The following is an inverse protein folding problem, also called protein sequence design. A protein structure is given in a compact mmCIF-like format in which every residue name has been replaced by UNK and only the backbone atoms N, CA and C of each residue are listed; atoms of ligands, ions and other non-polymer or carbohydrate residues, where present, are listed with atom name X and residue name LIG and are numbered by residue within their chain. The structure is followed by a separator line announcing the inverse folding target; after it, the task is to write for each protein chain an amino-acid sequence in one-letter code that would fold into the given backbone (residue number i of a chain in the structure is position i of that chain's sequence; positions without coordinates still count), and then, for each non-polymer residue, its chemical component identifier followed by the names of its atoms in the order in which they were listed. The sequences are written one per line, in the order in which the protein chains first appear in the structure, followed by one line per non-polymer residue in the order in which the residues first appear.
data_IF_602827016224
#
_entry.id   IF_602827016224
#
_cell.length_a   1.000
_cell.length_b   1.000
_cell.length_c   1.000
_cell.angle_alpha   90.00
_cell.angle_beta   90.00
_cell.angle_gamma   90.00
#
_symmetry.space_group_name_H-M   'P 1'
#
loop_
_entity.id
_entity.type
_entity.pdbx_description
1 polymer ?
#
# COMPACT_ATOMS: atom_id res chain seq x y z
N UNK A 1 -8.00 13.00 22.37
CA UNK A 1 -7.70 13.31 20.98
C UNK A 1 -8.57 11.93 20.31
N UNK A 2 -9.86 11.48 19.81
CA UNK A 2 -10.52 10.91 18.77
C UNK A 2 -11.20 11.83 17.92
N UNK A 3 -10.18 11.87 16.32
CA UNK A 3 -10.55 12.35 15.22
C UNK A 3 -10.34 12.17 14.11
N UNK A 4 -9.33 10.86 14.13
CA UNK A 4 -9.67 9.97 12.85
C UNK A 4 -10.26 9.13 12.97
N UNK A 5 -11.53 8.59 12.54
CA UNK A 5 -12.35 7.38 12.66
C UNK A 5 -11.96 6.21 12.30
N UNK A 6 -12.08 5.08 12.80
CA UNK A 6 -12.00 3.72 12.42
C UNK A 6 -12.39 3.91 10.84
N UNK A 7 -13.13 4.28 10.14
CA UNK A 7 -13.86 4.55 8.75
C UNK A 7 -12.97 4.85 7.95
N UNK A 8 -12.13 5.47 8.22
CA UNK A 8 -11.08 6.38 7.60
C UNK A 8 -10.00 5.29 6.78
N UNK A 9 -9.88 4.44 8.12
CA UNK A 9 -8.32 3.43 8.21
C UNK A 9 -8.59 2.73 7.11
N UNK A 10 -9.68 2.11 7.12
CA UNK A 10 -10.20 1.11 6.23
C UNK A 10 -10.16 1.44 4.63
N UNK A 11 -11.11 2.55 4.20
CA UNK A 11 -10.54 3.17 3.11
C UNK A 11 -9.13 3.34 2.69
N UNK A 12 -8.43 3.80 3.90
CA UNK A 12 -6.93 4.20 3.43
C UNK A 12 -6.41 3.00 3.38
N UNK A 13 -6.40 1.86 3.49
CA UNK A 13 -6.28 0.41 3.44
C UNK A 13 -6.25 -0.36 1.93
N UNK A 14 -7.88 0.23 1.61
CA UNK A 14 -8.19 -0.20 0.12
C UNK A 14 -7.69 0.61 -1.14
N UNK A 15 -7.42 1.85 -0.71
CA UNK A 15 -6.69 2.82 -1.80
C UNK A 15 -5.47 2.20 -1.60
N UNK A 16 -4.43 1.65 -0.92
CA UNK A 16 -3.40 1.21 -0.52
C UNK A 16 -3.09 0.32 -1.74
N UNK A 17 -3.78 -0.81 -1.20
CA UNK A 17 -4.03 -2.20 -1.97
C UNK A 17 -4.08 -1.66 -3.28
N UNK A 18 -5.24 -0.80 -3.76
CA UNK A 18 -5.53 -0.54 -5.30
C UNK A 18 -4.13 -0.36 -5.76
N UNK A 19 -3.54 1.13 -5.08
CA UNK A 19 -2.31 1.50 -5.31
C UNK A 19 -1.35 0.21 -5.31
N UNK A 20 -0.71 -0.62 -4.78
CA UNK A 20 -0.09 -1.85 -4.83
C UNK A 20 -0.07 -2.79 -6.22
N UNK A 21 -1.68 -2.89 -6.28
CA UNK A 21 -2.18 -4.04 -7.62
C UNK A 21 -1.83 -3.43 -8.45
N UNK A 22 -1.91 -1.96 -8.61
CA UNK A 22 -1.90 -1.27 -10.13
C UNK A 22 -0.09 -0.86 -10.30
N UNK A 23 0.44 -1.83 -9.39
CA UNK A 23 2.21 -1.91 -9.40
C UNK A 23 2.79 -0.84 -8.88
N UNK A 24 2.04 0.29 -8.03
CA UNK A 24 2.85 1.64 -7.59
C UNK A 24 3.22 1.62 -6.64
N UNK A 25 4.01 2.56 -6.28
CA UNK A 25 4.61 2.55 -4.74
C UNK A 25 4.02 3.74 -4.02
N UNK A 26 4.00 3.38 -2.78
CA UNK A 26 3.36 4.45 -1.80
C UNK A 26 4.44 5.22 -0.72
N UNK A 27 4.33 6.01 -0.88
CA UNK A 27 5.44 7.12 0.39
C UNK A 27 4.27 8.25 0.76
N UNK A 28 4.89 8.29 2.11
CA UNK A 28 4.06 9.86 2.44
C UNK A 28 4.88 11.07 2.83
N UNK A 29 4.61 12.15 2.72
CA UNK A 29 5.62 13.46 2.68
C UNK A 29 4.32 14.20 3.92
N UNK A 30 5.17 15.10 4.82
CA UNK A 30 4.49 15.76 5.88
C UNK A 30 5.07 17.19 5.78
N UNK A 31 4.41 17.85 5.34
CA UNK A 31 4.61 19.89 5.36
C UNK A 31 3.96 20.42 6.35
N UNK A 32 4.87 21.66 7.13
CA UNK A 32 4.23 22.64 8.14
C UNK A 32 3.02 23.71 6.89
N UNK A 33 2.14 23.45 7.54
CA UNK A 33 0.66 24.33 6.66
C UNK A 33 0.02 25.44 7.85
N UNK A 34 1.10 26.51 8.05
CA UNK A 34 0.56 27.48 9.10
C UNK A 34 1.05 27.01 10.25
N UNK A 35 -0.09 26.37 11.72
CA UNK A 35 -0.07 26.07 12.50
C UNK A 35 -0.18 24.86 12.56
N UNK A 36 -0.18 23.84 11.61
CA UNK A 36 -0.83 22.75 11.44
C UNK A 36 0.43 21.88 10.25
N UNK A 37 0.65 20.59 10.65
CA UNK A 37 1.21 19.79 10.09
C UNK A 37 0.46 19.00 8.93
N UNK A 38 0.92 18.65 7.78
CA UNK A 38 0.20 17.82 6.88
C UNK A 38 0.76 16.83 6.52
N UNK A 39 -0.34 15.69 6.69
CA UNK A 39 0.75 14.49 5.58
C UNK A 39 0.11 14.16 4.56
N UNK A 40 0.45 13.59 3.37
CA UNK A 40 0.13 13.33 2.24
C UNK A 40 0.82 11.96 1.60
N UNK A 41 -0.35 11.43 1.52
CA UNK A 41 0.11 9.50 1.17
C UNK A 41 0.41 10.10 -0.76
N UNK A 42 1.05 9.27 -1.64
CA UNK A 42 1.32 10.00 -2.72
C UNK A 42 1.87 8.65 -3.20
N UNK A 43 1.44 8.31 -4.70
CA UNK A 43 1.34 6.95 -5.14
C UNK A 43 2.54 7.84 -6.75
N UNK A 44 3.60 6.46 -6.55
CA UNK A 44 4.31 7.15 -7.81
C UNK A 44 4.83 5.79 -8.50
N UNK A 45 4.45 5.99 -10.00
CA UNK A 45 5.21 4.56 -10.29
C UNK A 45 6.66 4.64 -11.26
N UNK A 46 7.73 4.20 -11.38
CA UNK A 46 8.42 3.92 -11.40
C UNK A 46 8.96 4.45 -12.90
N UNK A 47 8.19 4.15 -13.58
CA UNK A 47 8.10 4.43 -15.54
C UNK A 47 7.21 5.95 -15.81
N UNK A 48 6.99 6.69 -14.86
CA UNK A 48 6.19 7.61 -14.62
C UNK A 48 6.95 8.79 -14.08
N UNK A 49 7.16 10.14 -14.72
CA UNK A 49 7.41 11.04 -13.24
C UNK A 49 6.08 11.42 -12.93
N UNK A 50 5.03 10.97 -12.64
CA UNK A 50 3.54 11.62 -12.54
C UNK A 50 3.39 10.95 -10.95
N UNK A 51 3.65 12.10 -9.68
CA UNK A 51 3.21 11.35 -8.87
C UNK A 51 1.54 11.94 -8.17
N UNK A 52 1.29 11.01 -7.31
CA UNK A 52 -0.29 11.20 -7.13
C UNK A 52 -0.59 10.98 -6.02
N UNK A 53 -1.35 12.35 -5.37
CA UNK A 53 -1.40 12.76 -3.97
C UNK A 53 -2.88 11.83 -3.94
N UNK A 54 -3.02 10.64 -3.13
CA UNK A 54 -4.48 10.07 -2.79
C UNK A 54 -5.18 10.30 -1.37
N UNK A 55 -4.50 10.47 -0.88
CA UNK A 55 -5.13 10.82 0.52
C UNK A 55 -4.14 12.23 1.50
N UNK A 56 -4.91 12.67 2.29
CA UNK A 56 -4.36 14.09 2.54
C UNK A 56 -4.64 13.97 4.47
N UNK A 57 -4.21 14.08 5.34
CA UNK A 57 -5.04 14.37 6.66
C UNK A 57 -4.04 15.39 7.43
N UNK A 58 -4.65 16.39 8.44
CA UNK A 58 -3.79 17.06 9.23
C UNK A 58 -3.50 16.94 10.61
N UNK A 59 -2.54 17.25 11.22
CA UNK A 59 -2.42 17.21 12.76
C UNK A 59 -1.67 18.09 13.45
N UNK A 60 -1.23 17.57 14.31
CA UNK A 60 -0.43 18.85 16.01
C UNK A 60 0.35 19.30 15.45
N UNK A 61 0.86 18.06 15.21
CA UNK A 61 2.52 17.46 15.48
C UNK A 61 3.41 16.88 13.94
N UNK A 62 4.97 17.45 13.63
CA UNK A 62 5.14 16.32 12.91
C UNK A 62 5.19 14.81 13.15
N UNK A 63 5.91 14.58 14.86
CA UNK A 63 6.03 13.56 15.35
C UNK A 63 5.14 12.58 15.34
N UNK A 64 3.77 13.09 15.67
CA UNK A 64 2.62 12.59 15.55
C UNK A 64 2.13 11.83 14.26
N UNK A 65 2.25 12.66 13.16
CA UNK A 65 2.14 12.28 11.68
C UNK A 65 3.09 11.64 11.68
N UNK A 66 3.92 11.72 11.42
CA UNK A 66 4.94 10.63 11.36
C UNK A 66 4.95 9.48 11.84
N UNK A 67 5.30 8.81 13.05
CA UNK A 67 4.87 8.02 13.86
C UNK A 67 3.64 6.72 13.14
N UNK A 68 2.63 7.73 13.35
CA UNK A 68 0.94 7.64 12.71
C UNK A 68 1.00 6.68 11.48
N UNK A 69 2.05 7.53 10.37
CA UNK A 69 2.03 7.03 9.37
C UNK A 69 2.85 5.72 8.84
N UNK A 70 3.73 5.91 9.75
CA UNK A 70 4.68 4.52 9.95
C UNK A 70 4.13 3.33 10.29
N UNK A 71 3.42 3.59 11.48
CA UNK A 71 2.29 2.37 11.68
C UNK A 71 1.42 2.03 10.39
N UNK A 72 0.86 2.91 10.17
CA UNK A 72 -0.47 2.95 9.28
C UNK A 72 0.68 1.94 8.04
N UNK A 73 1.77 1.93 7.71
CA UNK A 73 2.38 1.32 6.54
C UNK A 73 2.64 0.41 7.22
N UNK A 74 2.98 -0.04 8.13
CA UNK A 74 4.03 -1.09 8.37
C UNK A 74 2.83 -2.46 8.54
N UNK A 75 1.75 -1.61 9.35
CA UNK A 75 0.36 -2.86 9.58
C UNK A 75 -0.09 -3.36 8.22
N UNK A 76 -0.32 -2.41 7.26
CA UNK A 76 -0.76 -2.45 6.12
C UNK A 76 0.58 -3.91 5.42
N UNK A 77 1.37 -3.27 5.17
CA UNK A 77 2.87 -4.50 4.77
C UNK A 77 2.55 -5.34 5.21
N UNK A 78 2.18 -5.64 6.73
CA UNK A 78 2.08 -6.94 7.44
C UNK A 78 1.23 -7.58 6.94
N UNK A 79 -0.30 -6.94 6.71
CA UNK A 79 -1.41 -7.23 5.99
C UNK A 79 -1.36 -8.12 4.76
N UNK A 80 -1.15 -6.95 3.98
CA UNK A 80 -0.69 -6.97 2.57
C UNK A 80 0.08 -8.43 2.10
N UNK A 81 0.93 -8.35 2.80
CA UNK A 81 1.73 -9.87 2.67
C UNK A 81 1.11 -11.36 2.66
N UNK A 82 0.46 -11.28 4.78
CA UNK A 82 -0.57 -11.72 4.99
C UNK A 82 -1.77 -12.47 3.47
N UNK A 83 -2.11 -11.65 3.35
CA UNK A 83 -2.74 -11.86 1.81
C UNK A 83 -2.17 -12.44 0.79
N UNK A 84 -1.29 -11.77 0.28
CA UNK A 84 -0.59 -12.55 -1.09
C UNK A 84 0.19 -14.27 -0.83
N UNK A 85 0.12 -14.18 0.57
CA UNK A 85 0.79 -15.83 0.96
C UNK A 85 -0.84 -16.99 1.25
N UNK A 86 -1.75 -16.17 0.78
CA UNK A 86 -3.21 -16.95 1.13
C UNK A 86 -3.55 -17.15 -0.32
N UNK A 87 -3.13 -16.60 -1.28
CA UNK A 87 -3.96 -17.31 -2.73
C UNK A 87 -2.92 -18.13 -2.69
N UNK A 88 -3.67 -19.76 -3.07
CA UNK A 88 -3.00 -21.18 -3.80
C UNK A 88 -2.21 -20.51 -4.99
N UNK A 89 -1.13 -21.23 -4.68
CA UNK A 89 -0.23 -21.14 -5.97
C UNK A 89 -1.16 -22.36 -6.69
N UNK A 90 -1.12 -22.10 -7.71
CA UNK A 90 -1.79 -22.86 -9.17
C UNK A 90 -1.35 -23.76 -8.94
N UNK A 91 -1.41 -25.20 -8.32
CA UNK A 91 -0.88 -26.09 -8.53
C UNK A 91 -0.52 -26.47 -9.82
N UNK A 92 1.35 -26.71 -9.84
CA UNK A 92 1.61 -27.53 -11.15
C UNK A 92 1.20 -28.31 -11.46
N UNK A 93 0.19 -28.90 -12.23
CA UNK A 93 -0.84 -29.83 -12.70
C UNK A 93 0.39 -30.88 -13.61
N UNK A 94 1.10 -31.72 -13.03
CA UNK A 94 1.73 -32.64 -13.59
C UNK A 94 1.25 -33.45 -15.11
N UNK A 95 1.77 -33.23 -15.82
CA UNK A 95 1.68 -34.07 -17.07
C UNK A 95 2.48 -35.15 -17.48
N UNK A 96 2.83 -35.95 -17.42
CA UNK A 96 3.85 -36.57 -17.98
C UNK A 96 3.03 -37.23 -19.51
N UNK A 97 3.72 -36.39 -20.32
CA UNK A 97 3.93 -36.99 -21.66
C UNK A 97 5.16 -37.84 -21.72
N UNK A 98 4.59 -38.73 -22.00
CA UNK A 98 6.00 -40.40 -22.81
C UNK A 98 5.58 -40.28 -23.83
N UNK A 99 6.23 -39.80 -24.77
CA UNK A 99 6.45 -40.19 -26.21
C UNK A 99 7.85 -39.68 -26.85
N UNK A 100 9.09 -40.51 -27.10
CA UNK A 100 9.70 -41.10 -28.46
C UNK A 100 9.00 -42.08 -29.06
N UNK A 101 8.98 -41.62 -30.44
CA UNK A 101 8.99 -42.99 -31.37
C UNK A 101 8.80 -42.27 -32.73
N UNK A 102 9.93 -42.20 -33.91
CA UNK A 102 9.95 -42.98 -34.63
C UNK A 102 11.65 -42.04 -35.63
N UNK A 103 12.18 -43.24 -35.47
CA UNK A 103 12.71 -44.41 -36.54
C UNK A 103 12.99 -43.33 -37.96
#
# INVERSE_FOLDING_TARGET
MKKYGQANVQILFDLFSWKKRAGESIRFEIVQQGRFWVVSFISYDQHSPYEHTFASFMGDTHDELYSWSLDLLTDFTIQFDKSVVSFPIPDVMNTPVSTPTLQ
#
